data_IF_009445579557
#
_entry.id   IF_009445579557
#
_cell.length_a   1.000
_cell.length_b   1.000
_cell.length_c   1.000
_cell.angle_alpha   90.00
_cell.angle_beta   90.00
_cell.angle_gamma   90.00
#
_symmetry.space_group_name_H-M   'P 1'
#
loop_
_entity.id
_entity.type
_entity.pdbx_description
1 polymer ?
#
# COMPACT_ATOMS: atom_id res chain seq x y z
N UNK A 1 3.11 -25.13 20.61
CA UNK A 1 3.13 -23.95 19.67
C UNK A 1 2.70 -23.86 18.03
N UNK A 2 1.12 -24.10 17.99
CA UNK A 2 1.17 -23.60 16.86
C UNK A 2 1.23 -22.56 16.23
N UNK A 3 2.48 -22.40 15.62
CA UNK A 3 2.65 -20.96 14.49
C UNK A 3 1.33 -20.79 13.52
N UNK A 4 0.70 -20.10 13.75
CA UNK A 4 -0.66 -20.02 13.06
C UNK A 4 0.02 -19.89 11.22
N UNK A 5 -0.57 -20.69 10.87
CA UNK A 5 -0.25 -20.39 9.20
C UNK A 5 -0.89 -19.05 8.37
N UNK A 6 0.43 -18.73 8.03
CA UNK A 6 0.06 -17.32 7.63
C UNK A 6 -1.18 -17.77 6.56
N UNK A 7 -2.64 -17.38 6.85
CA UNK A 7 -3.70 -17.60 5.97
C UNK A 7 -3.74 -16.18 4.86
N UNK A 8 -3.03 -15.75 4.79
CA UNK A 8 -2.73 -14.64 3.61
C UNK A 8 -2.19 -15.12 2.35
N UNK A 9 -2.82 -14.68 1.17
CA UNK A 9 -2.50 -15.91 0.41
C UNK A 9 -1.21 -14.48 -0.63
N UNK A 10 -0.95 -12.98 -0.23
CA UNK A 10 0.12 -12.41 -0.53
C UNK A 10 0.86 -11.35 0.68
N UNK A 11 1.87 -11.10 0.33
CA UNK A 11 2.71 -10.62 1.07
C UNK A 11 2.23 -9.38 1.30
N UNK A 12 2.46 -8.56 2.44
CA UNK A 12 2.37 -7.42 3.30
C UNK A 12 3.91 -6.58 3.21
N UNK A 13 4.52 -5.68 3.11
CA UNK A 13 5.20 -4.86 3.52
C UNK A 13 5.01 -3.66 4.43
N UNK A 14 6.18 -3.45 5.39
CA UNK A 14 6.24 -2.25 6.43
C UNK A 14 5.16 -0.95 5.66
N UNK A 15 4.39 -0.80 6.37
CA UNK A 15 4.03 1.00 5.53
C UNK A 15 4.62 1.96 6.37
N UNK A 16 5.14 2.07 7.22
CA UNK A 16 5.55 3.12 8.44
C UNK A 16 6.07 4.44 7.57
N UNK A 17 6.34 4.39 6.33
CA UNK A 17 6.83 5.50 5.65
C UNK A 17 5.26 5.89 4.64
N UNK A 18 4.27 5.09 4.60
CA UNK A 18 3.50 5.85 3.68
C UNK A 18 2.95 6.86 4.79
N UNK A 19 1.98 8.12 3.86
CA UNK A 19 0.88 8.92 4.53
C UNK A 19 -0.38 8.22 4.26
N UNK A 20 -0.74 8.13 5.53
CA UNK A 20 -2.49 7.54 5.28
C UNK A 20 -3.36 8.83 5.64
N UNK A 21 -4.63 9.11 5.31
CA UNK A 21 -5.43 9.57 5.38
C UNK A 21 -6.85 8.81 5.41
N UNK A 22 -8.30 8.66 6.10
CA UNK A 22 -9.09 7.97 6.05
C UNK A 22 -9.87 9.30 6.06
N UNK A 23 -11.21 8.79 5.62
CA UNK A 23 -12.64 9.38 6.08
C UNK A 23 -13.47 8.15 6.28
N UNK A 24 -14.90 8.60 6.95
CA UNK A 24 -15.82 7.63 6.07
C UNK A 24 -16.65 7.98 4.88
N UNK A 25 -16.96 6.68 3.97
CA UNK A 25 -17.77 7.33 2.63
C UNK A 25 -19.00 7.57 2.88
N UNK A 26 -19.26 9.06 2.65
CA UNK A 26 -20.93 9.21 3.30
C UNK A 26 -21.17 9.43 2.19
N UNK A 27 -22.94 9.45 1.84
CA UNK A 27 -23.68 9.96 0.78
C UNK A 27 -23.86 11.20 0.50
N UNK A 28 -23.75 11.49 -0.89
CA UNK A 28 -23.25 12.99 -1.34
C UNK A 28 -23.87 14.11 -0.73
N UNK A 29 -25.35 13.95 -0.19
CA UNK A 29 -26.09 14.83 0.55
C UNK A 29 -25.72 14.92 2.07
N UNK A 30 -24.61 14.11 2.53
CA UNK A 30 -23.93 14.51 4.21
C UNK A 30 -23.22 15.09 4.40
N UNK A 31 -23.05 16.02 5.58
CA UNK A 31 -22.03 16.88 5.40
C UNK A 31 -20.47 16.53 5.56
N UNK A 32 -19.77 16.69 4.79
CA UNK A 32 -17.96 16.23 4.88
C UNK A 32 -17.54 15.78 6.07
N UNK A 33 -17.37 14.25 5.89
CA UNK A 33 -16.37 13.84 6.79
C UNK A 33 -14.98 14.22 6.81
N UNK A 34 -15.18 14.57 8.13
CA UNK A 34 -13.59 14.94 8.31
C UNK A 34 -12.33 14.13 8.52
N UNK A 35 -11.11 14.37 7.56
CA UNK A 35 -10.14 13.43 7.07
C UNK A 35 -9.31 13.11 8.63
N UNK A 36 -9.40 12.22 8.64
CA UNK A 36 -8.37 11.59 10.46
C UNK A 36 -7.07 10.78 10.06
N UNK A 37 -5.99 11.13 10.35
CA UNK A 37 -4.69 10.98 10.10
C UNK A 37 -4.52 9.92 10.77
N UNK A 38 -4.45 8.74 10.14
CA UNK A 38 -3.98 7.12 10.73
C UNK A 38 -2.64 6.85 10.67
N UNK A 39 -1.83 5.64 11.67
CA UNK A 39 -1.00 5.26 11.22
C UNK A 39 -0.83 3.96 10.43
N UNK A 40 -0.36 4.06 9.48
CA UNK A 40 -0.27 2.44 8.73
C UNK A 40 0.57 1.69 8.90
N UNK A 41 0.49 0.61 9.03
CA UNK A 41 1.25 -0.76 9.47
C UNK A 41 1.83 -1.34 8.24
N UNK A 42 0.93 -2.33 7.69
CA UNK A 42 1.28 -2.92 6.42
C UNK A 42 0.64 -2.64 5.06
N UNK A 43 1.39 -2.98 3.97
CA UNK A 43 0.35 -2.45 2.89
C UNK A 43 0.80 -3.69 1.94
N UNK A 44 -0.49 -4.03 0.92
CA UNK A 44 0.12 -4.14 0.04
C UNK A 44 -0.97 -3.87 -1.65
N UNK A 45 -1.15 -3.83 -2.61
CA UNK A 45 -1.77 -3.88 -3.59
C UNK A 45 -3.44 -3.69 -3.56
N UNK A 46 -3.91 -5.12 -2.65
CA UNK A 46 -4.84 -5.21 -2.46
C UNK A 46 -5.94 -4.98 -1.43
N UNK A 47 -5.24 -4.36 -0.13
CA UNK A 47 -5.12 -3.51 1.12
C UNK A 47 -4.11 -3.14 1.82
N UNK A 48 -4.81 -2.62 3.28
CA UNK A 48 -3.19 -1.92 4.22
C UNK A 48 -4.12 -2.51 5.57
N UNK A 49 -3.01 -2.96 6.56
CA UNK A 49 -3.27 -2.30 7.87
C UNK A 49 -3.17 -1.44 8.56
N UNK A 50 -3.51 -0.24 9.25
CA UNK A 50 -3.51 0.46 9.94
C UNK A 50 -3.60 0.73 11.79
N UNK A 51 -3.01 1.52 12.24
CA UNK A 51 -3.88 1.68 14.02
C UNK A 51 -4.59 3.26 14.00
N UNK A 52 -5.61 3.23 14.33
CA UNK A 52 -5.73 4.45 14.64
C UNK A 52 -6.69 4.39 16.04
N UNK A 53 -6.85 5.67 16.78
CA UNK A 53 -7.76 6.07 17.81
C UNK A 53 -9.10 6.19 17.52
N UNK A 54 -9.47 6.58 16.42
CA UNK A 54 -10.46 6.70 15.91
C UNK A 54 -11.20 5.60 15.61
N UNK A 55 -12.52 4.74 16.36
CA UNK A 55 -12.88 3.74 16.32
C UNK A 55 -13.59 3.13 14.81
N UNK A 56 -13.13 2.55 13.63
CA UNK A 56 -14.33 1.79 12.74
C UNK A 56 -14.63 1.00 13.35
N UNK A 57 -15.50 0.09 12.41
CA UNK A 57 -16.11 -0.73 12.35
C UNK A 57 -15.79 -2.03 11.01
N UNK A 58 -15.92 -3.45 11.43
CA UNK A 58 -16.33 -3.93 10.31
C UNK A 58 -17.19 -3.88 9.43
N UNK A 59 -17.36 -4.55 7.90
CA UNK A 59 -17.94 -3.58 6.81
C UNK A 59 -17.84 -1.80 6.52
N UNK A 60 -17.33 -1.16 7.23
CA UNK A 60 -17.71 0.10 7.23
C UNK A 60 -16.49 0.40 5.75
N UNK A 61 -17.03 1.28 4.89
CA UNK A 61 -16.45 2.01 3.82
C UNK A 61 -15.71 3.06 4.17
N UNK A 62 -14.71 3.05 3.78
CA UNK A 62 -13.78 3.81 4.06
C UNK A 62 -13.14 4.49 2.97
N UNK A 63 -13.33 5.63 2.41
CA UNK A 63 -12.44 6.75 1.31
C UNK A 63 -10.96 7.09 2.24
N UNK A 64 -9.96 7.25 1.17
CA UNK A 64 -8.55 7.16 1.95
C UNK A 64 -7.65 8.05 0.91
N UNK A 65 -6.73 8.63 1.41
CA UNK A 65 -5.33 9.22 1.06
C UNK A 65 -4.16 8.52 0.81
N UNK A 66 -3.46 8.99 -0.14
CA UNK A 66 -2.54 7.62 0.28
C UNK A 66 -1.44 8.44 -0.46
N UNK A 67 -0.24 8.64 0.43
CA UNK A 67 0.95 8.92 -0.61
C UNK A 67 2.24 8.34 0.21
N UNK A 68 3.34 8.73 -0.87
CA UNK A 68 4.52 7.94 -0.84
C UNK A 68 5.69 8.36 -1.43
N UNK A 69 6.09 9.23 -1.17
CA UNK A 69 7.59 9.96 -1.87
C UNK A 69 6.48 11.05 -3.29
N UNK A 70 6.64 10.71 -4.22
CA UNK A 70 6.09 11.32 -5.42
C UNK A 70 4.86 10.71 -6.13
N UNK A 71 4.14 9.33 -5.53
CA UNK A 71 2.67 9.11 -6.07
C UNK A 71 1.78 9.39 -4.68
N UNK A 72 0.83 10.14 -5.32
CA UNK A 72 -0.18 10.45 -4.83
C UNK A 72 -1.94 9.53 -5.30
N UNK A 73 -2.30 9.26 -4.36
CA UNK A 73 -3.64 8.79 -4.52
C UNK A 73 -4.71 9.18 -3.73
N UNK A 74 -5.56 9.83 -4.52
CA UNK A 74 -6.86 10.61 -3.71
C UNK A 74 -7.82 9.43 -4.04
N UNK A 75 -9.07 9.53 -3.30
CA UNK A 75 -10.20 9.11 -3.66
C UNK A 75 -10.06 7.36 -3.31
N UNK A 76 -9.00 6.64 -3.02
CA UNK A 76 -8.83 5.13 -2.97
C UNK A 76 -9.93 4.94 -1.92
N UNK A 77 -11.16 3.84 -2.50
CA UNK A 77 -12.46 3.16 -1.79
C UNK A 77 -11.93 1.98 -1.06
N UNK A 78 -12.21 1.72 0.20
CA UNK A 78 -12.14 0.73 0.85
C UNK A 78 -12.90 0.32 2.39
N UNK A 79 -13.44 -1.33 2.72
CA UNK A 79 -13.80 -1.96 3.58
C UNK A 79 -12.97 -2.37 4.49
N UNK A 80 -13.58 -2.04 5.40
CA UNK A 80 -12.69 -2.61 7.24
C UNK A 80 -13.05 -4.03 6.95
N UNK A 81 -12.37 -5.28 7.12
CA UNK A 81 -12.53 -6.31 7.42
C UNK A 81 -12.04 -7.47 8.36
N UNK A 82 -11.25 -6.31 9.34
CA UNK A 82 -11.37 -6.88 10.18
C UNK A 82 -10.67 -6.07 11.48
N UNK A 83 -10.98 -5.87 13.04
CA UNK A 83 -11.00 -5.02 13.95
C UNK A 83 -10.41 -5.88 15.09
N UNK A 84 -9.44 -5.24 15.39
CA UNK A 84 -7.87 -6.20 16.84
C UNK A 84 -7.95 -4.61 17.58
N UNK A 85 -8.80 -4.00 18.27
CA UNK A 85 -8.10 -3.04 19.44
C UNK A 85 -8.15 -1.84 18.46
N UNK A 86 -6.95 -1.55 18.56
CA UNK A 86 -6.63 -0.20 17.85
C UNK A 86 -6.64 0.01 16.07
N UNK A 87 -6.28 -1.53 16.23
CA UNK A 87 -5.84 -2.21 14.63
C UNK A 87 -6.83 -2.31 13.53
N UNK A 88 -6.62 -1.78 12.34
CA UNK A 88 -7.99 -2.54 11.60
C UNK A 88 -6.71 -2.21 10.21
N UNK A 89 -7.94 -4.00 9.58
CA UNK A 89 -7.57 -4.50 8.20
C UNK A 89 -8.37 -3.72 7.50
N UNK A 90 -7.72 -3.15 6.38
CA UNK A 90 -8.68 -2.44 5.43
C UNK A 90 -8.75 -3.40 3.95
N UNK A 91 -9.56 -3.83 2.91
CA UNK A 91 -9.34 -3.91 1.49
C UNK A 91 -9.90 -2.95 0.92
N UNK A 92 -8.93 -3.01 -0.19
CA UNK A 92 -9.78 -2.08 -1.22
C UNK A 92 -10.69 -2.56 -2.08
N UNK A 93 -11.46 -1.22 -2.44
CA UNK A 93 -12.95 -2.12 -3.30
C UNK A 93 -12.62 -0.97 -4.74
N UNK A 94 -12.28 -2.14 -5.84
CA UNK A 94 -12.10 -1.62 -7.14
C UNK A 94 -13.77 -2.31 -8.05
N UNK A 95 -14.75 -2.11 -7.71
CA UNK A 95 -15.79 -2.19 -8.18
C UNK A 95 -16.16 -1.21 -8.50
N UNK A 96 -16.02 0.10 -8.59
CA UNK A 96 -16.29 1.19 -8.95
C UNK A 96 -15.48 1.83 -10.42
N UNK A 97 -16.16 2.16 -10.97
CA UNK A 97 -15.62 2.71 -12.52
C UNK A 97 -13.99 2.20 -13.04
N UNK A 98 -14.72 1.40 -14.15
CA UNK A 98 -13.01 0.21 -14.40
C UNK A 98 -12.25 1.43 -15.28
N UNK A 99 -12.46 2.42 -15.65
CA UNK A 99 -11.41 3.58 -16.16
C UNK A 99 -10.05 3.76 -15.21
N UNK A 100 -10.98 4.48 -13.91
CA UNK A 100 -9.86 4.99 -13.34
C UNK A 100 -9.47 3.61 -12.14
N UNK A 101 -9.81 2.73 -12.01
CA UNK A 101 -9.40 1.29 -11.77
C UNK A 101 -8.05 1.09 -12.02
N UNK A 102 -7.32 0.93 -13.31
CA UNK A 102 -6.12 0.31 -13.70
C UNK A 102 -4.96 1.74 -13.62
N UNK A 103 -5.28 3.17 -13.68
CA UNK A 103 -4.55 4.04 -13.07
C UNK A 103 -4.06 3.83 -11.55
N UNK A 104 -5.42 3.85 -10.34
CA UNK A 104 -5.47 3.40 -9.17
C UNK A 104 -4.19 2.30 -8.98
N UNK A 105 -4.78 1.22 -9.55
CA UNK A 105 -4.23 0.10 -9.27
C UNK A 105 -2.58 -0.24 -9.95
N UNK A 106 -2.35 0.53 -10.93
CA UNK A 106 -0.92 0.51 -11.00
C UNK A 106 0.10 1.59 -10.04
N UNK A 107 -0.96 2.55 -9.54
CA UNK A 107 -0.13 3.76 -8.29
C UNK A 107 0.14 2.57 -7.20
N UNK A 108 -1.26 1.69 -6.57
CA UNK A 108 -1.11 0.48 -5.70
C UNK A 108 0.35 -0.12 -5.79
N UNK A 109 0.49 -0.55 -7.08
CA UNK A 109 1.56 -1.66 -7.35
C UNK A 109 3.19 -0.79 -7.19
N UNK A 110 3.13 0.28 -7.80
CA UNK A 110 4.15 0.99 -7.57
C UNK A 110 4.68 1.68 -6.20
N UNK A 111 3.24 1.99 -5.18
CA UNK A 111 3.90 2.04 -3.96
C UNK A 111 4.08 0.75 -3.07
N UNK A 112 3.41 -0.38 -3.51
CA UNK A 112 4.06 -1.73 -3.02
C UNK A 112 5.55 -1.95 -3.63
N UNK A 113 5.84 -1.58 -4.70
CA UNK A 113 7.41 -1.55 -5.30
C UNK A 113 8.16 -0.99 -4.19
N UNK A 114 8.02 0.43 -3.91
CA UNK A 114 9.00 1.09 -3.40
C UNK A 114 8.96 0.57 -1.88
N UNK A 115 7.98 0.29 -1.37
CA UNK A 115 7.64 -0.01 0.05
C UNK A 115 8.69 -1.70 0.14
N UNK A 116 8.45 -2.41 -0.85
CA UNK A 116 9.43 -3.58 -0.98
C UNK A 116 11.00 -3.60 -1.38
N UNK A 117 11.10 -2.23 -1.63
CA UNK A 117 12.43 -2.15 -1.80
C UNK A 117 13.02 -1.07 -0.90
N UNK A 118 12.08 -0.51 -0.29
CA UNK A 118 12.85 -0.04 1.41
C UNK A 118 12.93 -1.10 2.50
N UNK A 119 12.43 -2.82 2.11
CA UNK A 119 13.14 -3.64 3.01
C UNK A 119 14.47 -4.16 2.54
N UNK A 120 14.70 -4.26 0.70
CA UNK A 120 15.86 -4.71 0.20
C UNK A 120 16.77 -4.12 0.66
N UNK A 121 16.97 -3.17 1.02
CA UNK A 121 18.56 -2.07 1.19
C UNK A 121 19.03 -2.78 2.46
N UNK A 122 18.82 -3.41 3.02
CA UNK A 122 19.73 -4.84 3.72
C UNK A 122 19.77 -6.07 3.46
N UNK A 123 19.82 -6.34 2.42
CA UNK A 123 19.85 -8.22 1.78
C UNK A 123 21.09 -7.44 0.78
N UNK A 124 22.20 -7.73 1.17
CA UNK A 124 23.49 -7.84 0.15
C UNK A 124 24.14 -6.76 -0.74
N UNK A 125 25.09 -6.34 0.36
CA UNK A 125 26.41 -5.65 -0.25
C UNK A 125 26.93 -6.89 -1.16
N UNK A 126 28.07 -6.29 -2.19
CA UNK A 126 28.93 -6.67 -2.21
C UNK A 126 28.90 -7.54 -4.05
N UNK A 127 29.43 -6.65 -5.47
CA UNK A 127 29.78 -7.25 -6.32
C UNK A 127 29.72 -8.21 -7.34
N UNK A 128 29.38 -7.75 -8.37
CA UNK A 128 31.04 -8.00 -9.28
C UNK A 128 30.50 -7.23 -10.69
N UNK A 129 31.64 -6.37 -10.77
CA UNK A 129 31.73 -5.95 -12.43
C UNK A 129 32.13 -7.34 -13.00
N UNK A 130 31.29 -7.08 -14.18
CA UNK A 130 31.96 -7.22 -15.26
C UNK A 130 32.13 -6.89 -16.60
N UNK A 131 33.32 -6.38 -16.40
CA UNK A 131 34.07 -5.69 -17.95
C UNK A 131 33.55 -5.84 -19.10
N UNK A 132 32.91 -4.90 -19.90
CA UNK A 132 32.57 -5.40 -21.34
C UNK A 132 33.51 -4.71 -22.17
N UNK A 133 33.97 -5.68 -22.49
CA UNK A 133 35.27 -6.38 -23.62
C UNK A 133 34.11 -6.08 -24.75
N UNK A 134 34.28 -5.32 -25.64
CA UNK A 134 34.24 -5.21 -26.91
C UNK A 134 34.99 -4.38 -27.34
N UNK A 135 35.19 -4.47 -29.26
CA UNK A 135 36.43 -4.00 -29.86
C UNK A 135 37.68 -4.12 -30.15
N UNK A 136 38.11 -4.97 -30.46
CA UNK A 136 38.30 -5.30 -32.30
C UNK A 136 39.60 -4.06 -32.08
N UNK A 137 40.86 -4.94 -32.46
CA UNK A 137 42.08 -4.58 -33.65
C UNK A 137 41.98 -5.43 -34.27
N UNK A 138 41.78 -4.87 -35.18
CA UNK A 138 42.51 -5.24 -36.96
C UNK A 138 43.72 -4.86 -36.84
N UNK A 139 45.28 -5.13 -37.19
CA UNK A 139 45.98 -4.67 -37.96
C UNK A 139 47.15 -5.00 -37.86
N UNK A 140 48.02 -5.50 -38.72
CA UNK A 140 48.78 -6.13 -39.18
C UNK A 140 49.51 -8.02 -39.65
#
# INVERSE_FOLDING_TARGET
MYKGKDRRLHPRYRAHKLSLKVRRLQPADAPAATWDSVRPQDFNTLGLGFSSVHGYTEGEMLELRLSLDNIRLEQVIGCVQNVHGDRHGLQFDFSHDHMNTEQMLSALEQIEAKLNTSHGALAGGIRKMKRRERYSDKSG
#
